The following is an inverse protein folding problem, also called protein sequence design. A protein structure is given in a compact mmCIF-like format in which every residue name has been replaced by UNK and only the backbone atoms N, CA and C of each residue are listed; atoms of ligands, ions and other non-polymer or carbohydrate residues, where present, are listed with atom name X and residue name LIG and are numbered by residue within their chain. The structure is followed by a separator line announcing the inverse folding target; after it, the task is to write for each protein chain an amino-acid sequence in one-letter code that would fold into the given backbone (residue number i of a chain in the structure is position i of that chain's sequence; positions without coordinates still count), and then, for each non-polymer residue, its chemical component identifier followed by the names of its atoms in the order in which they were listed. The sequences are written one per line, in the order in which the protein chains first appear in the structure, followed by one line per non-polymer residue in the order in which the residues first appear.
data_IF_374293252371
#
_entry.id   IF_374293252371
#
_cell.length_a   1.000
_cell.length_b   1.000
_cell.length_c   1.000
_cell.angle_alpha   90.00
_cell.angle_beta   90.00
_cell.angle_gamma   90.00
#
_symmetry.space_group_name_H-M   'P 1'
#
loop_
_entity.id
_entity.type
_entity.pdbx_description
1 polymer ?
#
# COMPACT_ATOMS: atom_id res chain seq x y z
N UNK A 1 7.32 0.44 1.48
CA UNK A 1 7.12 0.09 0.03
C UNK A 1 5.67 -0.85 1.33
N UNK A 2 4.43 -0.44 1.05
CA UNK A 2 3.48 -1.28 1.71
C UNK A 2 3.27 -2.61 1.46
N UNK A 3 3.55 -2.77 0.18
CA UNK A 3 3.57 -4.28 -0.73
C UNK A 3 4.66 -5.20 -0.12
N UNK A 4 5.36 -4.38 0.77
CA UNK A 4 7.35 -5.11 1.41
C UNK A 4 6.80 -5.25 2.62
N UNK A 5 6.10 -4.32 3.06
CA UNK A 5 6.21 -4.32 4.77
C UNK A 5 5.85 -5.73 5.55
N UNK A 6 4.44 -5.75 5.29
CA UNK A 6 3.36 -6.85 6.19
C UNK A 6 2.50 -7.17 5.20
N UNK A 7 1.78 -8.42 5.06
CA UNK A 7 0.54 -8.96 4.66
C UNK A 7 -0.10 -9.52 6.05
N UNK A 8 -1.22 -8.49 5.98
CA UNK A 8 -2.22 -9.19 7.22
C UNK A 8 -3.45 -9.57 6.36
N UNK A 9 -3.76 -9.57 5.15
CA UNK A 9 -4.78 -9.63 4.59
C UNK A 9 -4.14 -10.80 3.06
N UNK A 10 -4.29 -11.86 3.42
CA UNK A 10 -3.23 -12.88 2.35
C UNK A 10 -4.67 -12.79 0.77
N UNK A 11 -5.97 -12.93 1.68
CA UNK A 11 -7.22 -12.78 0.64
C UNK A 11 -7.08 -11.87 -0.43
N UNK A 12 -6.36 -10.54 -0.48
CA UNK A 12 -6.27 -9.42 -1.16
C UNK A 12 -5.62 -9.44 -2.27
N UNK A 13 -3.93 -10.33 -2.02
CA UNK A 13 -3.18 -10.58 -2.57
C UNK A 13 -3.04 -10.53 -4.50
N UNK A 14 -4.06 -11.03 -4.91
CA UNK A 14 -4.61 -11.58 -6.33
C UNK A 14 -6.28 -10.93 -5.89
N UNK A 15 -6.29 -9.63 -6.61
CA UNK A 15 -7.88 -8.99 -6.63
C UNK A 15 -8.29 -9.49 -8.56
N UNK A 16 -9.85 -9.92 -8.36
CA UNK A 16 -10.39 -10.04 -9.82
C UNK A 16 -10.36 -8.52 -10.49
N UNK A 17 -9.92 -8.66 -12.00
CA UNK A 17 -9.63 -7.31 -12.63
C UNK A 17 -8.27 -6.88 -12.63
N UNK A 18 -7.19 -7.02 -11.66
CA UNK A 18 -6.16 -6.71 -11.40
C UNK A 18 -5.27 -7.53 -12.39
N UNK A 19 -4.44 -7.19 -13.24
CA UNK A 19 -3.91 -7.85 -14.10
C UNK A 19 -2.07 -8.86 -13.51
N UNK A 20 -1.35 -8.05 -13.26
CA UNK A 20 -0.43 -8.77 -12.24
C UNK A 20 -0.64 -9.14 -10.96
N UNK A 21 -0.22 -10.90 -10.97
CA UNK A 21 -0.26 -11.73 -9.95
C UNK A 21 0.71 -11.77 -8.73
N UNK A 22 0.41 -12.14 -7.74
CA UNK A 22 1.40 -12.35 -6.86
C UNK A 22 2.64 -13.10 -7.02
N UNK A 23 4.05 -12.66 -6.66
CA UNK A 23 4.61 -13.50 -6.98
C UNK A 23 5.76 -13.26 -5.49
N UNK A 24 5.71 -13.92 -4.55
CA UNK A 24 6.50 -13.67 -3.27
C UNK A 24 8.04 -13.95 -3.73
N UNK A 25 8.49 -14.62 -4.90
CA UNK A 25 9.71 -15.13 -5.14
C UNK A 25 10.43 -14.45 -6.41
N UNK A 26 9.54 -13.89 -7.12
CA UNK A 26 9.89 -12.34 -8.25
C UNK A 26 10.68 -11.58 -7.44
N UNK A 27 11.67 -10.70 -7.10
CA UNK A 27 12.22 -9.61 -7.04
C UNK A 27 11.28 -8.76 -6.85
N UNK A 28 10.94 -8.69 -8.37
CA UNK A 28 9.81 -7.06 -9.30
C UNK A 28 8.44 -7.85 -9.14
N UNK A 29 8.08 -8.71 -8.50
CA UNK A 29 6.43 -9.10 -8.44
C UNK A 29 6.17 -8.71 -6.96
N UNK A 30 4.68 -8.17 -6.91
CA UNK A 30 3.29 -8.47 -5.57
C UNK A 30 4.32 -9.60 -4.17
N UNK A 31 4.07 -8.94 -3.44
CA UNK A 31 4.70 -9.80 -2.52
C UNK A 31 3.64 -10.04 -1.52
N UNK A 32 2.58 -9.09 -2.05
CA UNK A 32 1.04 -8.99 -0.94
C UNK A 32 1.25 -8.53 0.37
N UNK A 33 2.09 -7.28 0.61
CA UNK A 33 2.23 -6.95 1.86
C UNK A 33 0.79 -5.14 1.78
N UNK A 34 0.46 -4.91 2.24
CA UNK A 34 -1.02 -4.15 2.68
C UNK A 34 -1.29 -3.43 3.67
N UNK A 35 -2.56 -2.64 3.63
CA UNK A 35 -2.87 -1.51 4.71
C UNK A 35 -2.93 -2.36 5.87
N UNK A 36 -3.76 -3.42 5.77
CA UNK A 36 -3.93 -4.13 7.18
C UNK A 36 -2.84 -4.73 7.98
N UNK A 37 -2.02 -5.35 7.06
CA UNK A 37 -0.49 -5.48 8.14
C UNK A 37 0.16 -4.10 8.13
N UNK A 38 -0.24 -3.19 7.65
CA UNK A 38 0.41 -1.91 8.10
C UNK A 38 -0.22 -1.75 9.74
N UNK A 39 -1.37 -1.58 9.51
CA UNK A 39 -2.23 -1.57 10.43
C UNK A 39 -1.86 -2.18 11.77
N UNK A 40 -2.01 -3.46 11.75
CA UNK A 40 -1.51 -4.45 12.57
C UNK A 40 0.01 -4.13 12.96
N UNK A 41 0.81 -3.35 12.77
CA UNK A 41 2.18 -3.26 12.87
C UNK A 41 2.11 -1.44 13.43
N UNK A 42 1.13 -0.52 13.95
CA UNK A 42 1.61 0.95 14.00
C UNK A 42 2.32 1.00 15.74
N UNK A 43 1.52 -0.22 16.08
CA UNK A 43 2.29 -0.09 17.51
C UNK A 43 3.85 -0.04 17.72
N UNK A 44 4.18 -1.21 16.87
CA UNK A 44 5.72 -1.38 16.29
C UNK A 44 6.30 -0.07 16.21
N UNK A 45 5.53 0.43 14.97
CA UNK A 45 6.24 1.66 14.27
C UNK A 45 6.06 3.13 15.60
N UNK A 46 4.76 3.30 16.62
CA UNK A 46 5.01 4.08 17.22
C UNK A 46 6.01 3.74 18.19
N UNK A 47 6.53 2.44 18.64
CA UNK A 47 7.32 2.30 19.49
C UNK A 47 8.61 2.38 19.80
N UNK A 48 9.05 2.59 18.09
CA UNK A 48 10.62 2.81 18.00
C UNK A 48 10.62 4.05 17.91
N UNK A 49 9.91 5.03 18.27
CA UNK A 49 10.35 6.61 18.34
C UNK A 49 9.53 7.28 17.45
N UNK A 50 9.15 6.43 16.16
CA UNK A 50 9.00 7.24 15.10
C UNK A 50 7.43 7.73 14.77
N UNK A 51 7.82 8.97 13.90
CA UNK A 51 6.28 9.98 14.61
C UNK A 51 5.60 10.55 13.20
N UNK A 52 6.20 9.73 12.03
CA UNK A 52 5.21 9.60 11.21
C UNK A 52 5.89 8.40 10.14
N UNK A 53 4.54 8.14 9.33
CA UNK A 53 5.01 7.24 8.20
C UNK A 53 4.76 7.90 6.46
N UNK A 54 5.57 7.43 6.17
CA UNK A 54 5.58 7.40 4.59
C UNK A 54 5.40 6.48 3.80
N UNK A 55 4.30 6.03 2.91
CA UNK A 55 4.02 5.01 2.20
C UNK A 55 4.40 5.79 0.76
N UNK A 56 5.16 4.64 0.38
CA UNK A 56 4.71 4.85 -1.80
C UNK A 56 3.70 4.89 -1.82
N UNK A 57 3.56 5.41 -3.29
CA UNK A 57 2.32 5.23 -3.33
C UNK A 57 0.94 4.37 -3.43
N UNK A 58 -0.28 4.61 -2.99
CA UNK A 58 -1.06 3.40 -2.55
C UNK A 58 -2.12 3.38 -3.61
N UNK A 59 -2.35 4.50 -4.40
CA UNK A 59 -3.35 4.69 -5.61
C UNK A 59 -2.93 3.14 -6.62
N UNK A 60 -4.40 2.78 -7.15
CA UNK A 60 -4.03 1.82 -7.83
C UNK A 60 -2.99 1.70 -9.36
N UNK A 61 -2.00 0.82 -9.41
CA UNK A 61 -1.48 0.32 -10.31
C UNK A 61 -2.14 -0.93 -11.18
N UNK A 62 -2.40 -0.71 -12.04
CA UNK A 62 -2.63 -1.92 -12.78
C UNK A 62 -1.73 -2.64 -13.89
N UNK A 63 -1.03 -1.79 -13.75
CA UNK A 63 0.38 -2.56 -14.57
C UNK A 63 0.26 -4.06 -14.94
N UNK A 64 1.20 -4.64 -16.09
CA UNK A 64 0.97 -6.04 -16.12
C UNK A 64 2.75 -6.71 -15.22
N UNK A 65 3.08 -5.97 -15.09
CA UNK A 65 4.79 -6.27 -14.27
C UNK A 65 5.00 -5.21 -13.39
N UNK A 66 5.66 -5.39 -12.21
CA UNK A 66 6.19 -4.29 -11.37
C UNK A 66 5.03 -3.18 -10.78
N UNK A 67 3.88 -3.68 -10.55
CA UNK A 67 2.81 -2.75 -9.99
C UNK A 67 2.89 -2.54 -8.54
N UNK A 68 3.80 -3.52 -8.27
CA UNK A 68 4.14 -3.36 -6.65
C UNK A 68 5.02 -2.25 -6.08
N UNK A 69 5.69 -1.36 -7.14
CA UNK A 69 6.21 -0.20 -6.51
C UNK A 69 5.29 0.85 -6.43
N UNK A 70 4.21 1.47 -7.17
CA UNK A 70 2.71 2.12 -6.87
C UNK A 70 3.20 3.51 -7.83
N UNK A 71 4.79 3.64 -8.41
CA UNK A 71 4.68 4.92 -9.13
C UNK A 71 4.17 5.07 -10.59
N UNK A 72 3.45 3.61 -11.10
CA UNK A 72 2.91 4.17 -12.58
C UNK A 72 1.24 4.18 -12.26
N UNK A 73 0.77 4.78 -11.87
CA UNK A 73 -0.63 4.94 -11.83
C UNK A 73 -1.72 4.94 -12.30
N UNK A 74 -2.72 3.98 -12.13
CA UNK A 74 -3.72 4.06 -13.44
C UNK A 74 -4.68 4.60 -12.76
N UNK A 75 -5.08 4.55 -11.66
CA UNK A 75 -6.43 5.24 -11.45
C UNK A 75 -6.20 6.24 -10.26
N UNK A 76 -6.07 7.98 -9.51
CA UNK A 76 -5.80 8.44 -8.79
C UNK A 76 -6.88 8.66 -7.66
N UNK A 77 -8.15 8.03 -8.04
CA UNK A 77 -9.22 8.19 -6.68
C UNK A 77 -8.85 7.30 -6.13
N UNK A 78 -8.38 5.95 -6.56
CA UNK A 78 -8.72 4.62 -6.18
C UNK A 78 -7.94 3.96 -5.62
N UNK A 79 -7.73 3.50 -4.33
CA UNK A 79 -6.23 2.65 -3.52
C UNK A 79 -6.20 1.49 -4.32
N UNK A 80 -5.36 0.54 -4.36
CA UNK A 80 -4.85 -0.78 -5.22
C UNK A 80 -5.52 -1.41 -4.51
N UNK A 81 -6.70 -2.31 -5.06
CA UNK A 81 -7.40 -3.65 -4.26
C UNK A 81 -6.84 -4.28 -3.57
N UNK A 82 -5.31 -4.51 -4.16
CA UNK A 82 -4.33 -5.51 -3.31
C UNK A 82 -3.45 -4.71 -2.49
N UNK A 83 -3.60 -3.78 -1.62
CA UNK A 83 -3.72 -2.93 -0.41
C UNK A 83 -4.68 -2.50 0.28
N UNK A 84 -6.12 -2.60 -0.36
CA UNK A 84 -7.17 -2.63 0.56
C UNK A 84 -8.10 -1.56 -0.18
N UNK A 85 -9.06 -0.69 0.48
CA UNK A 85 -10.21 0.30 0.27
C UNK A 85 -9.39 1.49 0.64
N UNK A 86 -10.62 2.41 -0.15
CA UNK A 86 -10.28 3.66 0.45
C UNK A 86 -10.35 4.27 1.90
N UNK A 87 -12.09 3.44 1.92
CA UNK A 87 -12.10 3.16 3.98
C UNK A 87 -11.29 2.94 4.51
N UNK A 88 -10.13 2.04 3.82
CA UNK A 88 -9.28 0.92 4.85
C UNK A 88 -7.51 1.89 4.89
N UNK A 89 -7.86 2.90 4.30
CA UNK A 89 -7.07 3.55 4.17
C UNK A 89 -6.95 5.17 4.63
N UNK A 90 -8.30 5.34 5.07
CA UNK A 90 -8.82 6.38 6.04
C UNK A 90 -8.87 6.13 7.31
N UNK A 91 -8.94 4.79 7.74
CA UNK A 91 -9.39 3.80 8.92
C UNK A 91 -7.96 3.47 9.48
N UNK A 92 -6.70 3.34 8.69
CA UNK A 92 -5.12 3.25 8.70
C UNK A 92 -4.78 4.98 9.27
N UNK A 93 -4.91 5.70 8.77
CA UNK A 93 -4.78 7.42 8.67
C UNK A 93 -4.90 7.71 10.59
N UNK A 94 -6.47 7.58 10.60
CA UNK A 94 -6.64 7.46 11.97
C UNK A 94 -6.49 7.35 12.97
N UNK A 95 -6.28 5.67 12.96
CA UNK A 95 -5.45 4.77 13.73
C UNK A 95 -3.76 5.15 13.71
N UNK A 96 -3.08 5.57 12.94
CA UNK A 96 -1.81 6.31 13.17
C UNK A 96 -1.93 8.03 13.49
N UNK A 97 -3.15 8.47 13.48
CA UNK A 97 -3.02 9.78 14.19
C UNK A 97 -3.25 9.56 15.73
N UNK A 98 -4.12 8.42 16.24
CA UNK A 98 -4.39 8.11 17.63
C UNK A 98 -3.23 7.44 18.47
N UNK A 99 -2.14 7.25 17.82
CA UNK A 99 -0.95 6.79 17.99
C UNK A 99 0.26 8.26 17.89
N UNK A 100 -0.29 9.38 17.71
CA UNK A 100 0.69 10.31 17.68
C UNK A 100 1.26 10.29 16.30
N UNK A 101 1.38 9.35 15.29
CA UNK A 101 2.08 9.05 14.04
C UNK A 101 1.64 10.01 12.83
N UNK A 102 2.32 11.26 11.94
CA UNK A 102 1.41 11.51 10.44
C UNK A 102 1.71 11.06 9.94
N UNK A 103 0.77 10.98 8.71
CA UNK A 103 0.99 10.00 7.74
C UNK A 103 1.24 11.12 6.18
N UNK A 104 2.11 10.84 5.59
CA UNK A 104 2.77 11.49 4.69
C UNK A 104 1.99 10.84 3.04
N UNK A 105 1.69 10.54 2.62
CA UNK A 105 1.09 10.13 0.98
C UNK A 105 1.76 10.70 -0.12
N UNK A 106 2.57 9.86 -0.99
CA UNK A 106 3.20 10.00 -1.86
C UNK A 106 2.43 10.04 -3.07
N UNK A 107 2.93 11.24 -3.87
CA UNK A 107 2.28 11.29 -4.91
C UNK A 107 3.16 11.48 -6.24
N UNK A 108 2.47 11.37 -7.48
CA UNK A 108 3.06 11.46 -8.76
C UNK A 108 1.85 12.17 -9.60
N UNK A 109 3.03 13.58 -9.82
CA UNK A 109 2.08 14.63 -10.82
C UNK A 109 2.73 14.84 -12.57
N UNK A 110 3.95 13.79 -12.38
CA UNK A 110 4.41 13.85 -13.52
C UNK A 110 4.03 12.77 -14.42
N UNK A 111 3.16 11.80 -14.50
CA UNK A 111 3.25 10.58 -15.11
C UNK A 111 2.17 9.65 -14.87
N UNK A 112 1.22 9.18 -15.36
CA UNK A 112 0.75 8.15 -15.22
C UNK A 112 1.00 6.69 -15.45
N UNK A 113 0.53 5.80 -15.40
CA UNK A 113 0.55 4.36 -15.97
C UNK A 113 0.22 3.52 -17.22
N UNK A 114 0.31 3.23 -18.30
CA UNK A 114 -0.09 3.14 -19.39
C UNK A 114 -1.07 2.06 -19.36
#
# INVERSE_FOLDING_TARGET
MPDRFANGDPANDNMPGMTEKADRKAPYGRHGGDIQGIIDHLDYIAGLGATALWLNPVLENNQEHSSYHGYSITDFYRIDPRLGTNELFSGMVEASHKLGLKVIMDMVMNHCGS
#
